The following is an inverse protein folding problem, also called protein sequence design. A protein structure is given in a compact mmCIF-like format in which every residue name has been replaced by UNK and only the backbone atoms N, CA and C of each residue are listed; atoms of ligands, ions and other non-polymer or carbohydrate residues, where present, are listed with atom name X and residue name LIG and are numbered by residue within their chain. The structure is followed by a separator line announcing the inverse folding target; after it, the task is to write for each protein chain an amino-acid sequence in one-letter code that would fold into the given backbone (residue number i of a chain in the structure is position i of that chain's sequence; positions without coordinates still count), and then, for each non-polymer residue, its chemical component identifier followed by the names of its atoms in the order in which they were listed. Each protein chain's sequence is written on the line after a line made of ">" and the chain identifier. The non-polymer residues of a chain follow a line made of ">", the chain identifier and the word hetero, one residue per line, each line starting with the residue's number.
data_IF_337063345385
#
_entry.id   IF_337063345385
#
_cell.length_a   1.000
_cell.length_b   1.000
_cell.length_c   1.000
_cell.angle_alpha   90.00
_cell.angle_beta   90.00
_cell.angle_gamma   90.00
#
_symmetry.space_group_name_H-M   'P 1'
#
loop_
_entity.id
_entity.type
_entity.pdbx_description
1 polymer ?
#
# COMPACT_ATOMS: atom_id res chain seq x y z
N UNK A 1 -26.32 3.02 -17.30
CA UNK A 1 -25.70 2.96 -19.27
C UNK A 1 -25.26 1.57 -19.05
N UNK A 2 -25.73 1.05 -20.37
CA UNK A 2 -25.16 -0.38 -20.68
C UNK A 2 -23.62 -0.34 -21.26
N UNK A 3 -23.06 -0.68 -21.00
CA UNK A 3 -21.73 -0.70 -21.83
C UNK A 3 -21.57 -1.92 -22.92
N UNK A 4 -21.67 -1.31 -24.08
CA UNK A 4 -21.25 -1.76 -25.37
C UNK A 4 -20.12 -2.80 -25.31
N UNK A 5 -20.65 -3.66 -25.27
CA UNK A 5 -19.36 -4.68 -25.01
C UNK A 5 -18.87 -4.98 -26.25
N UNK A 6 -17.79 -4.88 -26.69
CA UNK A 6 -16.69 -4.61 -28.12
C UNK A 6 -16.64 -5.94 -28.45
N UNK A 7 -17.10 -6.01 -30.35
CA UNK A 7 -17.45 -7.30 -31.05
C UNK A 7 -16.95 -8.12 -30.91
N UNK A 8 -17.07 -9.84 -30.00
CA UNK A 8 -15.82 -10.34 -29.52
C UNK A 8 -15.53 -10.77 -28.38
N UNK A 9 -15.84 -9.87 -27.26
CA UNK A 9 -15.93 -9.67 -25.83
C UNK A 9 -16.74 -10.28 -24.90
N UNK A 10 -16.27 -11.61 -24.33
CA UNK A 10 -16.93 -12.32 -23.68
C UNK A 10 -17.75 -11.19 -22.34
N UNK A 11 -18.78 -10.90 -22.53
CA UNK A 11 -19.69 -10.67 -21.69
C UNK A 11 -19.75 -11.29 -20.14
N UNK A 12 -19.54 -11.66 -19.56
CA UNK A 12 -18.92 -12.44 -18.18
C UNK A 12 -17.70 -11.59 -18.02
N UNK A 13 -16.71 -11.80 -18.63
CA UNK A 13 -15.49 -10.64 -18.82
C UNK A 13 -14.85 -9.72 -18.74
N UNK A 14 -16.13 -8.94 -19.73
CA UNK A 14 -16.00 -7.69 -20.09
C UNK A 14 -16.62 -6.72 -18.76
N UNK A 15 -15.87 -5.71 -18.16
CA UNK A 15 -16.32 -4.82 -17.52
C UNK A 15 -15.95 -3.28 -17.65
N UNK A 16 -16.42 -1.98 -17.92
CA UNK A 16 -16.25 -1.28 -17.68
C UNK A 16 -14.65 -0.75 -16.77
N UNK A 17 -14.78 -0.85 -15.76
CA UNK A 17 -13.85 -0.89 -15.09
C UNK A 17 -12.33 -2.06 -15.45
N UNK A 18 -12.62 -2.48 -15.99
CA UNK A 18 -11.74 -3.80 -16.37
C UNK A 18 -11.54 -3.62 -18.08
N UNK A 19 -11.73 -2.49 -18.30
CA UNK A 19 -11.04 -2.39 -19.89
C UNK A 19 -9.83 -1.63 -20.10
N UNK A 20 -9.22 -2.08 -21.31
CA UNK A 20 -8.03 -1.22 -21.15
C UNK A 20 -8.40 0.94 -21.04
N UNK A 21 -7.64 1.18 -20.43
CA UNK A 21 -8.00 2.74 -20.10
C UNK A 21 -7.38 3.50 -21.23
N UNK A 22 -8.55 4.28 -22.11
CA UNK A 22 -8.37 4.99 -23.50
C UNK A 22 -7.88 6.34 -22.79
N UNK A 23 -8.28 7.26 -21.45
CA UNK A 23 -7.52 8.44 -21.44
C UNK A 23 -6.70 8.36 -19.93
N UNK A 24 -5.62 8.83 -20.28
CA UNK A 24 -4.18 8.45 -19.42
C UNK A 24 -4.20 10.23 -19.08
N UNK A 25 -4.22 10.68 -18.12
CA UNK A 25 -4.31 12.05 -17.58
C UNK A 25 -2.67 12.23 -16.67
N UNK A 26 -2.51 11.34 -16.34
CA UNK A 26 -1.73 11.21 -15.32
C UNK A 26 -0.04 11.69 -15.77
N UNK A 27 0.22 12.71 -15.50
CA UNK A 27 1.53 13.19 -15.59
C UNK A 27 2.45 12.92 -15.04
N UNK A 28 3.97 13.56 -15.03
CA UNK A 28 5.09 12.82 -14.03
C UNK A 28 4.90 13.63 -12.65
N UNK A 29 4.39 15.02 -12.72
CA UNK A 29 3.70 15.20 -10.78
C UNK A 29 2.78 14.24 -10.22
N UNK A 30 1.68 13.44 -11.01
CA UNK A 30 1.12 12.83 -10.38
C UNK A 30 1.54 11.54 -10.22
N UNK A 31 2.41 11.08 -10.84
CA UNK A 31 3.34 9.64 -10.35
C UNK A 31 4.13 10.48 -9.18
N UNK A 32 4.57 11.55 -9.33
CA UNK A 32 5.48 11.75 -8.08
C UNK A 32 4.78 11.84 -7.08
N UNK A 33 3.72 12.65 -6.86
CA UNK A 33 2.79 12.04 -5.86
C UNK A 33 2.79 11.35 -5.34
N UNK A 34 1.98 10.13 -5.95
CA UNK A 34 1.79 9.23 -5.91
C UNK A 34 2.93 8.27 -5.00
N UNK A 35 4.37 8.27 -5.15
CA UNK A 35 5.14 7.86 -5.06
C UNK A 35 5.49 8.25 -3.66
N UNK A 36 5.77 9.68 -3.79
CA UNK A 36 5.90 10.35 -2.45
C UNK A 36 4.94 9.77 -1.21
N UNK A 37 3.90 9.53 -1.52
CA UNK A 37 2.57 9.13 -0.31
C UNK A 37 3.15 7.76 0.09
N UNK A 38 3.31 7.13 -0.84
CA UNK A 38 3.95 5.43 -0.72
C UNK A 38 5.74 5.56 0.56
N UNK A 39 6.09 6.61 0.22
CA UNK A 39 7.58 6.50 0.78
C UNK A 39 7.30 7.26 2.16
N UNK A 40 6.30 8.10 2.02
CA UNK A 40 6.17 8.55 3.40
C UNK A 40 4.81 8.04 4.97
N UNK A 41 5.31 6.61 5.08
CA UNK A 41 4.58 5.99 5.56
C UNK A 41 5.34 5.71 7.20
N UNK A 42 4.70 5.81 7.66
CA UNK A 42 5.24 5.11 9.09
C UNK A 42 5.63 3.55 9.13
N UNK A 43 5.30 2.53 8.40
CA UNK A 43 5.98 1.38 8.10
C UNK A 43 7.50 1.96 7.42
N UNK A 44 7.84 2.41 6.65
CA UNK A 44 8.81 2.89 6.20
C UNK A 44 9.72 3.41 7.21
N UNK A 45 9.39 4.75 7.55
CA UNK A 45 10.15 4.75 8.90
C UNK A 45 10.37 4.19 9.98
N UNK A 46 9.64 3.26 10.47
CA UNK A 46 9.77 1.97 11.49
C UNK A 46 11.29 1.09 10.62
N UNK A 47 10.88 0.91 9.41
CA UNK A 47 11.76 -0.04 9.13
C UNK A 47 13.14 0.27 8.95
N UNK A 48 13.16 1.69 8.48
CA UNK A 48 14.94 2.45 8.70
C UNK A 48 15.56 2.01 9.89
N UNK A 49 14.35 2.81 11.01
CA UNK A 49 14.77 2.78 12.27
C UNK A 49 15.00 1.39 12.67
N UNK A 50 14.67 0.35 12.56
CA UNK A 50 14.85 -1.11 13.09
C UNK A 50 16.33 -1.26 12.58
N UNK A 51 16.60 -0.97 11.01
CA UNK A 51 17.96 -1.35 10.78
C UNK A 51 19.32 -0.35 11.48
N UNK A 52 18.66 0.75 12.07
CA UNK A 52 19.44 1.11 13.01
C UNK A 52 19.72 1.03 14.60
N UNK A 53 18.71 0.51 15.27
CA UNK A 53 17.90 -0.56 16.36
C UNK A 53 19.42 -1.70 16.00
N UNK A 54 19.42 -2.37 14.78
CA UNK A 54 20.23 -3.47 14.75
C UNK A 54 21.82 -3.60 14.95
N UNK A 55 22.16 -2.03 15.46
CA UNK A 55 23.46 -1.46 15.27
C UNK A 55 23.83 -0.87 13.88
N UNK A 56 23.48 -0.69 12.91
CA UNK A 56 23.88 -0.69 11.73
C UNK A 56 24.26 1.07 11.63
N UNK A 57 25.48 1.25 11.11
CA UNK A 57 26.06 2.37 10.63
C UNK A 57 24.84 3.66 9.54
N UNK A 58 24.85 4.26 9.99
CA UNK A 58 24.10 5.75 8.76
C UNK A 58 24.62 5.24 7.16
N UNK A 59 25.54 5.21 6.94
CA UNK A 59 26.57 4.88 6.20
C UNK A 59 25.98 3.44 5.32
N UNK A 60 26.15 2.73 6.39
CA UNK A 60 25.66 1.09 5.51
C UNK A 60 23.57 0.77 5.48
N UNK A 61 23.00 1.73 6.23
CA UNK A 61 21.74 1.78 6.17
C UNK A 61 21.36 2.41 4.76
N UNK A 62 22.24 3.77 4.75
CA UNK A 62 21.89 4.70 3.50
C UNK A 62 22.21 3.36 1.98
N UNK A 63 23.17 3.16 1.90
CA UNK A 63 23.82 2.31 0.82
C UNK A 63 22.55 0.96 0.75
N UNK A 64 22.20 0.29 1.81
CA UNK A 64 21.37 -0.77 1.71
C UNK A 64 20.05 -0.49 1.17
N UNK A 65 19.53 1.03 1.54
CA UNK A 65 18.18 1.34 1.32
C UNK A 65 18.50 1.82 -0.37
N UNK A 66 20.02 2.29 -1.32
CA UNK A 66 19.90 2.74 -2.52
C UNK A 66 20.07 2.01 -2.94
N UNK A 67 20.38 0.68 -2.61
CA UNK A 67 20.79 -1.01 -3.46
C UNK A 67 19.70 -1.51 -3.73
N UNK A 68 18.45 -1.50 -2.69
CA UNK A 68 18.13 -2.10 -2.40
C UNK A 68 16.40 -1.28 -3.33
N UNK A 69 16.44 0.15 -3.32
CA UNK A 69 15.51 0.45 -4.42
C UNK A 69 15.99 0.27 -5.63
N UNK A 70 16.97 1.19 -5.89
CA UNK A 70 17.80 0.43 -7.58
C UNK A 70 16.84 -1.32 -8.45
N UNK A 71 17.24 -2.28 -7.34
CA UNK A 71 17.00 -3.29 -7.49
C UNK A 71 14.98 -3.59 -7.83
N UNK A 72 14.75 -3.05 -6.92
CA UNK A 72 13.18 -2.86 -6.61
C UNK A 72 12.51 -1.86 -7.94
N UNK A 73 13.24 -0.82 -8.23
CA UNK A 73 13.27 0.06 -9.04
C UNK A 73 12.66 -0.49 -10.69
N UNK A 74 14.58 -1.41 -11.18
CA UNK A 74 14.38 -1.96 -12.10
C UNK A 74 13.12 -3.44 -12.14
N UNK A 75 12.91 -4.17 -11.64
CA UNK A 75 11.79 -4.94 -11.68
C UNK A 75 10.60 -4.54 -11.40
N UNK A 76 10.55 -3.50 -11.05
CA UNK A 76 8.63 -2.80 -11.37
C UNK A 76 8.80 -2.30 -12.79
N UNK A 77 9.75 -1.53 -13.42
CA UNK A 77 10.10 -0.97 -14.75
C UNK A 77 9.42 -2.32 -15.62
N UNK A 78 10.10 -3.54 -15.29
CA UNK A 78 10.30 -5.13 -16.04
C UNK A 78 8.71 -5.21 -16.05
N UNK A 79 8.19 -5.64 -15.10
CA UNK A 79 6.99 -5.90 -14.54
C UNK A 79 6.10 -5.02 -14.86
N UNK A 80 6.26 -4.09 -14.65
CA UNK A 80 5.39 -2.48 -15.25
C UNK A 80 4.92 -2.11 -16.36
N UNK A 81 6.23 -2.81 -17.18
CA UNK A 81 5.96 -2.20 -19.25
C UNK A 81 4.54 -2.91 -19.52
N UNK A 82 4.20 -4.22 -19.61
CA UNK A 82 3.11 -5.18 -20.15
C UNK A 82 1.79 -3.60 -19.74
N UNK A 83 1.39 -3.75 -18.50
CA UNK A 83 0.64 -2.61 -17.91
C UNK A 83 0.74 -1.36 -18.41
N UNK A 84 1.83 -0.49 -18.66
CA UNK A 84 1.93 0.99 -19.16
C UNK A 84 1.63 0.40 -20.78
N UNK A 85 1.77 -0.82 -21.70
CA UNK A 85 2.28 -0.52 -23.34
C UNK A 85 0.35 -1.17 -23.57
N UNK A 86 -0.58 -1.89 -22.77
CA UNK A 86 -1.50 -2.46 -22.96
C UNK A 86 -2.65 -1.75 -22.17
N UNK A 87 -2.55 -0.98 -21.31
CA UNK A 87 -3.35 0.33 -20.11
C UNK A 87 -4.72 -1.05 -19.34
N UNK A 88 -4.31 -2.21 -19.50
CA UNK A 88 -5.55 -3.39 -18.58
C UNK A 88 -4.68 -2.99 -17.30
N UNK A 89 -5.84 -3.69 -16.47
CA UNK A 89 -5.56 -3.37 -14.81
C UNK A 89 -4.92 -5.22 -14.81
N UNK A 90 -3.79 -5.04 -13.50
CA UNK A 90 -3.43 -6.30 -12.92
C UNK A 90 -4.03 -7.57 -13.10
N UNK A 91 -5.50 -7.23 -12.54
CA UNK A 91 -6.51 -8.77 -12.99
C UNK A 91 -6.43 -9.01 -13.71
N UNK A 92 -6.34 -8.53 -15.05
CA UNK A 92 -6.96 -8.96 -16.42
C UNK A 92 -5.76 -9.01 -17.07
N UNK A 93 -3.89 -8.91 -16.77
CA UNK A 93 -2.72 -9.40 -17.10
C UNK A 93 -2.71 -10.72 -16.63
N UNK A 94 -2.71 -10.97 -15.30
CA UNK A 94 -3.02 -12.60 -14.47
C UNK A 94 -3.77 -13.23 -15.34
N UNK A 95 -4.49 -13.01 -16.32
CA UNK A 95 -5.56 -13.96 -16.57
C UNK A 95 -4.49 -14.88 -17.98
N UNK A 96 -3.35 -13.81 -18.36
CA UNK A 96 -2.35 -14.48 -19.37
C UNK A 96 -1.57 -16.17 -18.93
N UNK A 97 -1.39 -15.46 -17.99
CA UNK A 97 -0.44 -16.53 -17.11
C UNK A 97 -0.79 -17.41 -16.29
N UNK A 98 -2.18 -17.18 -15.49
CA UNK A 98 -2.73 -18.59 -14.73
C UNK A 98 -4.51 -18.90 -15.34
N UNK A 99 -4.58 -18.10 -16.52
CA UNK A 99 -6.10 -18.34 -17.10
C UNK A 99 -7.08 -17.40 -16.34
N UNK A 100 -8.12 -17.73 -17.09
CA UNK A 100 -9.66 -17.07 -16.61
C UNK A 100 -9.79 -17.12 -15.36
N UNK A 101 -10.01 -18.44 -14.45
CA UNK A 101 -9.97 -19.09 -12.75
C UNK A 101 -9.31 -18.77 -12.48
N UNK A 102 -7.82 -19.55 -12.62
CA UNK A 102 -6.58 -19.42 -11.83
C UNK A 102 -5.98 -17.69 -11.43
N UNK A 103 -6.15 -16.98 -12.24
CA UNK A 103 -6.15 -15.54 -11.84
C UNK A 103 -6.50 -14.82 -10.59
N UNK A 104 -7.44 -15.68 -10.18
CA UNK A 104 -8.11 -15.31 -9.02
C UNK A 104 -7.05 -15.34 -7.63
N UNK A 105 -7.00 -17.01 -7.62
CA UNK A 105 -5.62 -16.75 -6.97
C UNK A 105 -4.41 -15.94 -5.98
N UNK A 106 -3.86 -15.26 -7.34
CA UNK A 106 -2.63 -13.95 -7.53
C UNK A 106 -3.59 -12.89 -6.97
N UNK A 107 -4.84 -12.58 -7.40
CA UNK A 107 -5.60 -11.33 -6.94
C UNK A 107 -6.26 -11.74 -5.56
N UNK A 108 -6.46 -13.06 -4.89
CA UNK A 108 -6.99 -13.18 -3.36
C UNK A 108 -5.98 -12.60 -2.37
N UNK A 109 -4.75 -13.20 -3.06
CA UNK A 109 -3.38 -13.15 -1.81
C UNK A 109 -2.77 -11.91 -2.35
N UNK A 110 -2.87 -11.01 -2.93
CA UNK A 110 -2.87 -9.61 -3.29
C UNK A 110 -3.82 -8.77 -1.85
N UNK A 111 -5.00 -9.25 -2.38
CA UNK A 111 -6.03 -8.67 -1.25
C UNK A 111 -5.62 -8.72 0.19
N UNK A 112 -5.14 -10.38 0.82
CA UNK A 112 -5.10 -10.13 1.81
C UNK A 112 -3.78 -9.44 2.50
N UNK A 113 -2.73 -9.89 1.77
CA UNK A 113 -1.48 -8.71 1.65
C UNK A 113 -1.83 -7.11 2.16
N UNK A 114 -2.18 -6.93 1.54
CA UNK A 114 -3.03 -5.34 1.35
C UNK A 114 -4.15 -5.22 2.60
N UNK A 115 -4.89 -6.08 3.02
CA UNK A 115 -5.42 -5.72 4.25
C UNK A 115 -4.64 -6.14 5.25
N UNK A 116 -3.80 -6.98 5.40
CA UNK A 116 -2.55 -7.00 6.74
C UNK A 116 -1.96 -5.77 6.67
N UNK A 117 -1.63 -5.09 5.09
CA UNK A 117 -0.72 -3.52 5.37
C UNK A 117 -1.70 -2.62 5.83
N UNK A 118 -2.74 -2.58 5.31
CA UNK A 118 -4.00 -1.51 5.78
C UNK A 118 -3.83 -1.25 7.24
N UNK A 119 -4.18 -2.92 7.80
CA UNK A 119 -4.90 -2.77 9.29
C UNK A 119 -3.28 -2.19 10.33
N UNK A 120 -2.17 -2.76 9.57
CA UNK A 120 -0.64 -2.30 10.50
C UNK A 120 -0.79 -0.59 10.10
N UNK A 121 -1.11 -0.12 8.62
CA UNK A 121 -0.87 1.57 8.84
C UNK A 121 -2.14 2.41 9.70
N UNK A 122 -3.15 1.47 9.79
CA UNK A 122 -4.28 1.61 10.40
C UNK A 122 -4.50 2.17 12.29
N UNK A 123 -3.61 1.11 12.85
CA UNK A 123 -2.59 0.95 14.24
C UNK A 123 -1.86 1.79 14.17
N UNK A 124 -0.87 2.22 13.04
CA UNK A 124 0.05 2.95 13.76
C UNK A 124 -0.17 4.42 13.41
N UNK A 125 -1.15 4.88 12.72
CA UNK A 125 -1.89 5.88 13.29
C UNK A 125 -2.90 6.23 13.85
N UNK A 126 -3.55 5.25 14.46
CA UNK A 126 -4.03 5.22 15.61
C UNK A 126 -3.21 5.73 16.79
N UNK A 127 -1.97 4.98 16.98
CA UNK A 127 -1.55 5.21 18.01
C UNK A 127 -0.38 7.12 17.96
N UNK A 128 -0.22 7.19 16.62
CA UNK A 128 -0.01 9.02 16.01
C UNK A 128 -1.17 9.66 17.03
N UNK A 129 -2.31 9.53 16.86
CA UNK A 129 -3.31 10.00 17.11
C UNK A 129 -3.49 10.27 18.84
N UNK A 130 -3.64 9.61 19.30
CA UNK A 130 -3.52 9.37 20.87
C UNK A 130 -2.28 10.01 21.49
N UNK A 131 -0.64 10.00 20.43
CA UNK A 131 0.19 10.97 20.86
C UNK A 131 0.14 11.97 21.29
N UNK A 132 -0.42 12.30 19.95
CA UNK A 132 -0.78 14.07 19.61
C UNK A 132 -1.63 14.54 20.40
N UNK A 133 -2.89 13.78 21.11
CA UNK A 133 -3.78 14.28 22.13
C UNK A 133 -3.08 14.21 23.48
N UNK A 134 -1.92 13.65 24.14
CA UNK A 134 -1.48 13.55 25.34
C UNK A 134 -0.61 15.18 25.10
N UNK A 135 -0.55 15.35 23.82
CA UNK A 135 0.82 16.71 23.89
C UNK A 135 0.22 17.74 24.42
N UNK A 136 -1.64 17.55 24.02
CA UNK A 136 -2.36 18.88 24.18
C UNK A 136 -3.56 18.72 25.80
N UNK A 137 -2.53 19.67 26.47
CA UNK A 137 -3.10 19.68 28.29
C UNK A 137 -4.61 19.81 28.47
N UNK A 138 -5.57 20.07 27.38
CA UNK A 138 -7.44 19.92 27.76
C UNK A 138 -7.77 18.75 27.02
N UNK A 139 -6.71 18.46 26.65
CA UNK A 139 -7.30 16.40 25.90
C UNK A 139 -7.13 15.60 26.40
N UNK A 140 -6.00 15.67 28.24
CA UNK A 140 -5.72 14.63 28.20
C UNK A 140 -6.80 13.64 29.25
N UNK A 141 -7.56 14.03 29.84
CA UNK A 141 -9.44 13.44 30.00
C UNK A 141 -9.49 12.58 29.28
N UNK A 142 -9.48 12.75 28.06
CA UNK A 142 -9.99 11.79 26.72
C UNK A 142 -8.64 10.78 26.76
N UNK A 143 -7.84 10.39 27.50
CA UNK A 143 -6.82 9.47 28.14
C UNK A 143 -7.37 8.34 28.73
N UNK A 144 -8.03 9.29 29.84
CA UNK A 144 -8.14 8.32 31.28
C UNK A 144 -9.86 7.66 31.07
N UNK A 145 -9.59 6.21 31.25
CA UNK A 145 -11.03 5.44 30.95
C UNK A 145 -12.54 5.42 31.62
N UNK A 146 -13.55 5.23 30.90
CA UNK A 146 -13.98 3.59 31.46
C UNK A 146 -15.35 3.01 30.48
N UNK A 147 -15.59 1.98 31.03
CA UNK A 147 -16.89 1.37 30.80
C UNK A 147 -17.36 0.16 29.28
N UNK A 148 -15.73 -0.30 28.70
CA UNK A 148 -16.24 -1.69 28.42
C UNK A 148 -14.87 -2.64 28.51
N UNK A 149 -14.03 -2.33 29.92
CA UNK A 149 -12.94 -3.30 30.16
C UNK A 149 -11.89 -3.02 29.63
N UNK A 150 -11.12 -2.23 28.70
CA UNK A 150 -9.93 -1.91 28.87
C UNK A 150 -9.42 -0.39 28.53
N UNK A 151 -7.92 -0.42 29.46
CA UNK A 151 -7.32 0.69 28.70
C UNK A 151 -6.77 0.50 27.00
N UNK A 152 -7.85 0.68 26.03
CA UNK A 152 -7.64 -0.25 25.51
C UNK A 152 -6.65 0.45 23.92
N UNK A 153 -5.84 1.33 23.97
CA UNK A 153 -5.12 1.81 22.89
C UNK A 153 -3.77 1.75 22.66
N UNK A 154 -3.10 1.76 23.93
CA UNK A 154 -1.30 1.65 24.18
C UNK A 154 -1.19 0.63 25.30
N UNK A 155 -1.46 -0.75 24.83
CA UNK A 155 -0.68 -1.97 26.01
C UNK A 155 0.73 -1.82 25.86
N UNK A 156 1.10 -0.85 26.17
CA UNK A 156 3.17 -1.04 26.60
C UNK A 156 2.92 -0.41 28.15
N UNK A 157 3.82 -1.33 29.01
CA UNK A 157 3.71 -0.86 30.50
C UNK A 157 4.69 0.33 30.69
N UNK A 158 3.53 1.61 31.19
CA UNK A 158 4.29 2.69 32.06
C UNK A 158 5.00 2.28 32.98
N UNK A 159 6.85 2.24 32.59
CA UNK A 159 7.80 2.34 34.27
C UNK A 159 7.49 3.62 35.12
#
# INVERSE_FOLDING_TARGET
>A
MSATIPSGASGRLYNEDLAPTDHRTWGFYSLFAMWMSDIHSLGGYTFAASLFALGLGAWQVFLALVVGIIIVFFLMNLSGFAGQKTGVPYPVLARVSFGTFGANLPALIRALVAIAWYGIQTWLASRAVVIALKIWPGLKGLTENNFLGESTWAGLPSC
#
